data_IF_301522014090
#
_entry.id   IF_301522014090
#
_cell.length_a   1.000
_cell.length_b   1.000
_cell.length_c   1.000
_cell.angle_alpha   90.00
_cell.angle_beta   90.00
_cell.angle_gamma   90.00
#
_symmetry.space_group_name_H-M   'P 1'
#
loop_
_entity.id
_entity.type
_entity.pdbx_description
1 polymer ?
#
# COMPACT_ATOMS: atom_id res chain seq x y z
N UNK A 1 12.39 10.06 -12.18
CA UNK A 1 12.33 8.60 -13.21
C UNK A 1 13.79 7.92 -13.05
N UNK A 2 14.15 6.74 -13.69
CA UNK A 2 15.18 6.27 -13.94
C UNK A 2 16.00 7.06 -14.97
N UNK A 3 15.25 6.95 -16.08
CA UNK A 3 15.43 7.02 -17.56
C UNK A 3 15.42 8.82 -17.71
N UNK A 4 16.45 9.59 -17.74
CA UNK A 4 16.52 10.79 -18.24
C UNK A 4 16.24 11.49 -19.77
N UNK A 5 16.04 12.72 -20.21
CA UNK A 5 16.02 13.07 -21.34
C UNK A 5 17.13 13.02 -22.35
N UNK A 6 18.12 12.71 -21.92
CA UNK A 6 18.99 12.71 -22.99
C UNK A 6 19.22 11.23 -23.41
N UNK A 7 18.61 10.11 -22.42
CA UNK A 7 18.74 8.44 -22.48
C UNK A 7 18.47 8.44 -24.31
N UNK A 8 19.35 7.86 -25.02
CA UNK A 8 19.66 8.00 -26.65
C UNK A 8 18.01 6.96 -27.48
N UNK A 9 17.75 5.90 -26.34
CA UNK A 9 16.28 4.87 -26.60
C UNK A 9 15.26 5.73 -26.68
N UNK A 10 15.18 6.59 -25.43
CA UNK A 10 13.54 7.47 -25.55
C UNK A 10 13.66 8.28 -26.57
N UNK A 11 14.80 9.31 -26.62
CA UNK A 11 14.91 10.06 -27.96
C UNK A 11 14.87 9.13 -29.52
N UNK A 12 15.15 8.20 -29.04
CA UNK A 12 14.84 7.44 -30.79
C UNK A 12 13.07 7.37 -30.72
N UNK A 13 12.83 6.30 -29.42
CA UNK A 13 11.17 6.30 -29.25
C UNK A 13 10.47 7.57 -30.31
N UNK A 14 10.86 8.82 -29.04
CA UNK A 14 10.08 9.81 -29.81
C UNK A 14 10.47 10.74 -30.63
N UNK A 15 11.40 10.45 -31.49
CA UNK A 15 11.91 10.70 -32.92
C UNK A 15 10.54 9.73 -33.95
N UNK A 16 10.56 8.98 -33.60
CA UNK A 16 9.58 7.67 -34.35
C UNK A 16 8.13 8.17 -33.63
N UNK A 17 7.67 8.79 -33.02
CA UNK A 17 6.46 8.87 -32.60
C UNK A 17 5.80 7.41 -31.92
N UNK A 18 6.90 6.62 -31.38
CA UNK A 18 6.24 5.38 -30.68
C UNK A 18 5.47 5.96 -28.98
N UNK A 19 4.63 5.27 -29.07
CA UNK A 19 3.63 5.76 -27.59
C UNK A 19 4.48 5.39 -26.54
N UNK A 20 4.63 5.97 -25.23
CA UNK A 20 5.42 5.30 -24.41
C UNK A 20 5.05 5.61 -23.05
N UNK A 21 5.09 4.80 -22.02
CA UNK A 21 4.27 4.76 -20.52
C UNK A 21 5.46 4.45 -19.87
N UNK A 22 5.23 5.22 -18.84
CA UNK A 22 6.00 5.14 -17.48
C UNK A 22 5.36 3.23 -16.60
N UNK A 23 6.35 3.67 -15.81
CA UNK A 23 6.10 1.89 -15.31
C UNK A 23 4.92 1.87 -14.32
N UNK A 24 4.62 2.95 -13.89
CA UNK A 24 3.22 3.19 -12.94
C UNK A 24 1.93 3.64 -13.89
N UNK A 25 2.13 4.15 -15.04
CA UNK A 25 1.22 4.27 -16.18
C UNK A 25 0.88 2.34 -16.57
N UNK A 26 1.76 2.12 -16.99
CA UNK A 26 1.65 0.99 -17.75
C UNK A 26 1.41 -0.19 -16.50
N UNK A 27 2.01 -0.20 -14.99
CA UNK A 27 1.03 -0.90 -13.77
C UNK A 27 -0.50 -0.60 -13.62
N UNK A 28 -1.14 0.93 -13.44
CA UNK A 28 -2.14 1.16 -14.04
C UNK A 28 -3.20 0.85 -14.62
N UNK A 29 -2.67 0.45 -16.01
CA UNK A 29 -3.81 0.17 -17.28
C UNK A 29 -3.66 -1.71 -16.62
N UNK A 30 -2.52 -2.45 -16.20
CA UNK A 30 -2.61 -3.62 -16.17
C UNK A 30 -3.76 -4.34 -15.12
N UNK A 31 -3.32 -3.65 -14.05
CA UNK A 31 -4.25 -3.46 -13.13
C UNK A 31 -5.98 -3.40 -12.79
N UNK A 32 -6.30 -2.61 -13.99
CA UNK A 32 -8.14 -2.22 -14.65
C UNK A 32 -7.98 -3.61 -14.94
N UNK A 33 -7.40 -4.76 -15.58
CA UNK A 33 -8.12 -5.96 -16.00
C UNK A 33 -8.38 -7.29 -14.79
N UNK A 34 -8.13 -6.68 -13.40
CA UNK A 34 -8.20 -7.36 -12.34
C UNK A 34 -9.45 -6.56 -11.57
N UNK A 35 -10.53 -8.04 -11.09
CA UNK A 35 -12.02 -8.06 -10.28
C UNK A 35 -11.52 -7.00 -8.81
N UNK A 36 -10.82 -7.14 -8.43
CA UNK A 36 -10.05 -6.92 -7.29
C UNK A 36 -8.64 -6.38 -7.31
N UNK A 37 -8.09 -5.04 -7.50
CA UNK A 37 -7.02 -4.40 -7.12
C UNK A 37 -6.55 -3.58 -5.78
N UNK A 38 -5.45 -4.32 -4.91
CA UNK A 38 -5.23 -3.54 -3.69
C UNK A 38 -4.07 -2.62 -3.76
N UNK A 39 -3.75 -1.47 -3.67
CA UNK A 39 -2.70 -0.28 -3.72
C UNK A 39 -2.46 -0.52 -2.08
N UNK A 40 -0.95 -0.61 -1.89
CA UNK A 40 -0.05 -0.12 -0.67
C UNK A 40 0.41 0.97 -0.62
N UNK A 41 -0.13 1.95 0.12
CA UNK A 41 0.46 2.84 0.09
C UNK A 41 0.81 3.70 1.42
N UNK A 42 1.93 4.83 1.84
CA UNK A 42 2.48 5.22 2.94
C UNK A 42 3.73 5.27 2.56
N UNK A 43 4.08 6.49 3.38
CA UNK A 43 5.72 6.71 3.69
C UNK A 43 6.81 5.52 3.83
N UNK A 44 6.52 4.57 5.30
CA UNK A 44 6.82 3.62 5.34
C UNK A 44 5.63 2.66 5.60
N UNK A 45 7.03 1.21 5.18
CA UNK A 45 5.57 0.11 5.30
C UNK A 45 5.68 -0.19 4.11
N UNK A 46 5.29 0.05 3.02
CA UNK A 46 4.79 -0.77 1.70
C UNK A 46 5.06 -1.66 1.65
N UNK A 47 6.49 -2.15 1.68
CA UNK A 47 7.08 -3.30 1.14
C UNK A 47 6.50 -4.12 1.97
N UNK A 48 6.95 -4.46 3.58
CA UNK A 48 6.35 -5.43 4.44
C UNK A 48 5.05 -5.46 4.64
N UNK A 49 4.32 -4.77 4.47
CA UNK A 49 2.60 -4.42 4.44
C UNK A 49 2.18 -5.35 3.64
N UNK A 50 2.62 -5.45 1.77
CA UNK A 50 2.23 -6.08 0.74
C UNK A 50 2.80 -7.32 0.30
N UNK A 51 4.06 -7.67 1.32
CA UNK A 51 4.42 -8.91 1.60
C UNK A 51 3.31 -9.94 2.69
N UNK A 52 3.28 -8.96 3.88
CA UNK A 52 1.95 -9.82 4.55
C UNK A 52 0.56 -9.94 4.14
N UNK A 53 -0.09 -8.78 2.95
CA UNK A 53 -1.21 -9.58 2.58
C UNK A 53 -0.42 -10.40 1.37
N UNK A 54 0.38 -10.62 0.95
CA UNK A 54 0.71 -11.85 -0.39
C UNK A 54 0.27 -13.03 0.63
N UNK A 55 1.30 -12.93 1.39
CA UNK A 55 1.61 -14.20 2.20
C UNK A 55 0.02 -15.04 3.07
N UNK A 56 -0.85 -13.77 3.20
CA UNK A 56 -2.22 -14.22 3.92
C UNK A 56 -2.79 -14.79 2.78
N UNK A 57 -2.73 -14.00 1.55
CA UNK A 57 -3.40 -14.56 0.51
C UNK A 57 -3.41 -15.71 -0.37
N UNK A 58 -1.81 -16.43 -0.57
CA UNK A 58 -1.43 -17.43 -0.71
C UNK A 58 -1.83 -18.13 0.08
N UNK A 59 -1.80 -18.38 1.99
CA UNK A 59 -2.13 -19.52 2.94
C UNK A 59 -3.44 -19.68 2.41
N UNK A 60 -4.82 -18.70 2.46
CA UNK A 60 -5.94 -18.39 1.90
C UNK A 60 -6.12 -19.45 0.76
N UNK A 61 -5.05 -19.67 -0.16
CA UNK A 61 -5.37 -20.46 -1.18
C UNK A 61 -5.69 -19.96 -1.95
N UNK A 62 -5.41 -18.49 -2.27
CA UNK A 62 -6.04 -17.73 -3.43
C UNK A 62 -4.38 -17.09 -3.96
N UNK A 63 -4.69 -17.09 -5.32
CA UNK A 63 -4.08 -16.52 -6.68
C UNK A 63 -3.51 -15.80 -7.03
N UNK A 64 -2.81 -14.67 -6.19
CA UNK A 64 -2.99 -13.16 -6.74
C UNK A 64 -1.51 -13.13 -7.64
N UNK A 65 -1.83 -11.85 -8.79
CA UNK A 65 -1.18 -11.64 -8.87
C UNK A 65 -0.41 -10.15 -8.18
N UNK A 66 1.47 -10.26 -7.64
CA UNK A 66 1.77 -9.27 -7.22
C UNK A 66 2.79 -8.70 -7.68
N UNK A 67 2.93 -7.18 -7.71
CA UNK A 67 3.91 -6.68 -7.58
C UNK A 67 4.61 -5.70 -6.28
N UNK A 68 6.01 -6.08 -5.96
CA UNK A 68 6.50 -5.57 -4.87
C UNK A 68 7.99 -5.00 -4.94
N UNK A 69 8.49 -4.14 -4.60
CA UNK A 69 9.51 -3.51 -4.35
C UNK A 69 10.28 -3.92 -4.35
N UNK A 70 10.77 -5.42 -3.32
CA UNK A 70 11.56 -5.87 -2.62
C UNK A 70 11.29 -7.83 -3.10
N UNK A 71 12.62 -7.95 -2.80
CA UNK A 71 12.97 -9.70 -3.19
C UNK A 71 11.56 -10.45 -1.92
N UNK A 72 10.23 -10.85 -2.15
CA UNK A 72 9.67 -11.96 -1.59
C UNK A 72 10.19 -13.05 -1.76
N UNK A 73 10.60 -14.26 -0.43
CA UNK A 73 11.04 -15.51 -0.64
C UNK A 73 10.04 -16.64 -1.43
N UNK A 74 8.48 -15.60 -1.30
CA UNK A 74 7.98 -16.92 -0.77
C UNK A 74 7.02 -16.87 -2.35
N UNK A 75 7.51 -16.03 -3.27
CA UNK A 75 7.26 -15.59 -4.83
C UNK A 75 8.42 -15.49 -5.40
N UNK A 76 9.66 -16.13 -4.63
CA UNK A 76 10.82 -16.65 -6.04
C UNK A 76 11.60 -15.39 -6.56
N UNK A 77 11.07 -14.12 -6.04
CA UNK A 77 11.60 -12.17 -6.49
C UNK A 77 10.33 -10.91 -6.22
N UNK A 78 9.97 -10.34 -6.96
CA UNK A 78 9.68 -9.18 -7.10
C UNK A 78 8.44 -9.21 -7.68
N UNK A 79 7.62 -10.30 -8.58
CA UNK A 79 6.88 -9.92 -9.23
C UNK A 79 6.64 -11.64 -9.13
N UNK A 80 5.20 -11.62 -8.83
CA UNK A 80 3.97 -13.27 -9.63
C UNK A 80 3.04 -12.59 -10.53
N UNK A 81 2.97 -13.50 -11.48
CA UNK A 81 1.87 -13.60 -12.37
C UNK A 81 1.22 -14.69 -11.40
N UNK A 82 -0.58 -14.35 -11.34
CA UNK A 82 -1.28 -15.49 -10.58
C UNK A 82 -2.61 -15.42 -11.75
N UNK A 83 -3.67 -15.23 -11.29
CA UNK A 83 -5.11 -15.18 -11.39
C UNK A 83 -5.03 -13.70 -12.41
N UNK A 84 -6.72 -13.46 -12.71
CA UNK A 84 -6.91 -12.59 -12.95
C UNK A 84 -8.00 -11.74 -12.05
N UNK A 85 -8.45 -12.68 -11.04
CA UNK A 85 -9.16 -11.58 -10.05
C UNK A 85 -8.44 -10.75 -8.88
N UNK A 86 -7.40 -11.37 -9.26
CA UNK A 86 -6.87 -10.33 -7.62
C UNK A 86 -5.43 -10.07 -7.94
N UNK A 87 -4.98 -8.62 -7.92
CA UNK A 87 -3.82 -7.88 -8.31
C UNK A 87 -3.42 -7.54 -6.60
N UNK A 88 -1.81 -7.37 -6.30
CA UNK A 88 -1.73 -6.44 -4.81
C UNK A 88 -0.73 -5.73 -5.94
N UNK A 89 -0.53 -4.49 -5.10
CA UNK A 89 1.24 -3.75 -5.19
C UNK A 89 1.26 -2.61 -4.22
N UNK A 90 2.69 -2.23 -4.39
CA UNK A 90 2.97 -1.18 -3.62
C UNK A 90 2.83 0.04 -4.47
N UNK A 91 2.23 1.38 -3.59
CA UNK A 91 1.54 2.23 -4.38
C UNK A 91 2.77 3.71 -3.93
N UNK A 92 3.50 3.66 -4.59
CA UNK A 92 4.56 5.02 -4.22
C UNK A 92 4.24 6.34 -4.08
N UNK A 93 4.16 6.98 -3.63
CA UNK A 93 3.86 8.45 -3.44
C UNK A 93 4.95 9.49 -4.33
N UNK A 94 6.45 8.86 -4.16
CA UNK A 94 7.05 9.52 -4.44
C UNK A 94 7.09 9.93 -6.64
N UNK A 95 7.29 11.48 -6.93
CA UNK A 95 6.47 12.35 -8.03
C UNK A 95 4.91 11.58 -8.39
N UNK A 96 4.53 11.45 -7.63
CA UNK A 96 2.86 11.39 -8.11
C UNK A 96 2.76 9.37 -8.90
N UNK A 97 3.59 9.41 -8.50
CA UNK A 97 3.38 7.84 -9.72
C UNK A 97 2.61 6.78 -9.15
N UNK A 98 2.03 6.86 -7.94
CA UNK A 98 0.66 6.27 -7.60
C UNK A 98 -1.05 6.70 -8.02
N UNK A 99 -0.62 7.94 -8.43
CA UNK A 99 -1.89 8.50 -8.83
C UNK A 99 -2.54 8.56 -10.65
N UNK A 100 -1.45 6.79 -10.82
CA UNK A 100 -1.42 6.33 -12.19
C UNK A 100 -2.53 5.11 -12.05
N UNK A 101 -2.49 4.85 -10.15
CA UNK A 101 -2.78 3.40 -10.40
C UNK A 101 -4.87 3.98 -10.61
N UNK A 102 -5.33 2.55 -10.65
CA UNK A 102 -6.78 2.32 -10.41
C UNK A 102 -7.23 1.11 -9.56
N UNK A 103 -6.98 1.06 -8.30
CA UNK A 103 -7.48 0.39 -7.40
C UNK A 103 -8.59 0.45 -6.80
N UNK A 104 -9.30 -1.02 -6.33
CA UNK A 104 -10.66 -1.36 -6.39
C UNK A 104 -10.48 -0.77 -4.19
N UNK A 105 -9.30 -1.30 -3.66
CA UNK A 105 -9.06 -1.08 -2.18
C UNK A 105 -7.44 -0.39 -1.79
N UNK A 106 -7.70 0.41 -1.48
CA UNK A 106 -6.04 1.06 -0.56
C UNK A 106 -5.76 1.29 0.54
N UNK A 107 -4.72 0.97 1.14
CA UNK A 107 -4.18 0.44 2.21
C UNK A 107 -3.37 1.94 2.44
N UNK A 108 -3.63 2.82 3.59
CA UNK A 108 -2.58 4.04 3.93
C UNK A 108 -2.03 3.89 5.27
N UNK A 109 -0.69 3.68 5.15
CA UNK A 109 -0.15 2.94 6.49
C UNK A 109 -0.01 4.63 7.22
N UNK A 110 0.99 5.27 6.86
CA UNK A 110 1.57 6.54 7.10
C UNK A 110 1.74 7.50 6.41
N UNK A 111 1.58 9.02 6.55
CA UNK A 111 2.24 10.12 6.27
C UNK A 111 2.81 11.30 6.62
N UNK A 112 4.24 10.78 6.27
CA UNK A 112 5.20 11.68 6.88
C UNK A 112 6.07 12.52 5.95
N UNK A 113 6.96 13.48 6.51
CA UNK A 113 7.75 14.17 5.54
C UNK A 113 8.74 13.49 5.17
N UNK A 114 8.32 13.51 3.89
CA UNK A 114 9.60 12.43 2.78
C UNK A 114 9.70 13.01 1.57
N UNK A 115 10.77 12.47 0.80
CA UNK A 115 11.15 12.86 -0.52
C UNK A 115 10.56 14.34 -0.83
N UNK A 116 11.59 15.78 -0.07
CA UNK A 116 11.15 16.92 0.03
C UNK A 116 12.23 17.34 -1.15
N UNK A 117 13.00 17.13 -1.75
CA UNK A 117 13.56 17.01 -3.56
C UNK A 117 11.64 17.47 -4.09
N UNK A 118 11.27 16.38 -3.82
CA UNK A 118 9.55 16.49 -4.96
C UNK A 118 8.97 17.30 -4.38
N UNK A 119 8.12 17.31 -3.40
CA UNK A 119 7.16 17.86 -2.09
C UNK A 119 7.81 18.93 -1.63
N UNK A 120 7.03 19.92 -1.88
CA UNK A 120 7.39 20.97 -0.59
C UNK A 120 7.26 21.24 0.79
N UNK A 121 6.22 20.43 1.05
CA UNK A 121 5.72 20.41 2.56
C UNK A 121 4.76 19.52 2.84
N UNK A 122 4.76 18.65 3.94
CA UNK A 122 3.40 17.80 4.04
C UNK A 122 2.36 18.12 4.16
N UNK A 123 1.85 19.20 3.77
CA UNK A 123 0.36 19.70 3.32
C UNK A 123 0.49 18.99 1.63
N UNK A 124 1.64 19.33 1.05
CA UNK A 124 1.33 18.87 -0.52
C UNK A 124 1.34 17.13 -0.53
N UNK A 125 2.21 16.36 0.61
CA UNK A 125 2.21 15.06 0.71
C UNK A 125 0.75 15.03 1.13
N UNK A 126 0.30 15.17 2.08
CA UNK A 126 -1.38 14.84 2.45
C UNK A 126 -2.25 15.29 1.58
N UNK A 127 -2.24 16.00 0.28
CA UNK A 127 -2.87 16.37 -0.81
C UNK A 127 -2.53 15.55 -1.70
N UNK A 128 -1.21 15.44 -1.85
CA UNK A 128 -1.36 13.84 -2.66
C UNK A 128 -2.09 12.63 -2.50
N UNK A 129 -1.54 12.44 -1.20
CA UNK A 129 -2.48 11.52 -0.68
C UNK A 129 -4.28 11.32 -0.59
N UNK A 130 -4.82 12.55 -0.30
CA UNK A 130 -6.30 12.59 -0.31
C UNK A 130 -6.78 12.73 -1.94
N UNK A 131 -5.43 13.31 -3.07
CA UNK A 131 -5.64 12.98 -4.46
C UNK A 131 -5.95 11.53 -4.62
N UNK A 132 -5.03 10.36 -4.13
CA UNK A 132 -5.44 8.89 -4.53
C UNK A 132 -6.36 8.55 -4.27
N UNK A 133 -6.71 9.01 -3.10
CA UNK A 133 -8.05 7.94 -2.64
C UNK A 133 -9.27 8.24 -3.51
N UNK A 134 -8.75 9.51 -3.53
CA UNK A 134 -10.14 9.84 -5.13
C UNK A 134 -9.66 8.99 -5.95
N UNK A 135 -8.74 8.42 -6.40
CA UNK A 135 -9.01 7.34 -7.20
C UNK A 135 -9.49 5.68 -7.21
N UNK A 136 -10.03 5.68 -5.52
CA UNK A 136 -11.22 4.49 -5.66
C UNK A 136 -12.50 4.81 -6.49
N UNK A 137 -13.08 3.45 -6.62
CA UNK A 137 -14.37 3.84 -7.30
C UNK A 137 -15.15 4.09 -6.06
N UNK A 138 -16.74 4.28 -6.20
CA UNK A 138 -17.52 4.10 -5.05
C UNK A 138 -17.63 2.81 -5.24
N UNK A 139 -17.87 2.93 -3.29
CA UNK A 139 -18.26 1.35 -2.74
C UNK A 139 -16.50 0.97 -2.38
N UNK A 140 -15.48 1.59 -3.03
CA UNK A 140 -14.43 0.95 -2.42
C UNK A 140 -14.18 0.86 -1.22
N UNK A 141 -12.58 0.24 -1.11
CA UNK A 141 -12.19 0.12 0.62
C UNK A 141 -11.27 1.05 0.47
N UNK A 142 -10.94 1.80 1.64
CA UNK A 142 -10.01 2.22 2.24
C UNK A 142 -9.65 1.27 3.38
N UNK A 143 -8.48 1.46 3.78
CA UNK A 143 -7.98 0.48 5.12
C UNK A 143 -6.89 1.70 5.20
N UNK A 144 -7.28 2.26 6.45
CA UNK A 144 -6.11 3.95 6.53
C UNK A 144 -5.79 3.71 8.49
N UNK A 145 -4.59 4.24 8.73
CA UNK A 145 -4.30 4.09 9.82
C UNK A 145 -4.59 5.64 10.40
N UNK A 146 -5.26 5.33 11.02
CA UNK A 146 -6.41 6.37 12.58
C UNK A 146 -5.29 7.49 12.96
N UNK A 147 -3.79 6.96 13.25
CA UNK A 147 -3.11 7.79 13.62
C UNK A 147 -2.52 8.98 12.60
N UNK A 148 -2.75 8.72 11.26
CA UNK A 148 -3.09 9.73 10.48
C UNK A 148 -2.76 11.48 11.13
N UNK A 149 -2.56 11.94 10.79
CA UNK A 149 -2.59 13.48 11.37
C UNK A 149 -3.27 14.45 10.20
N UNK A 150 -5.07 14.71 10.67
CA UNK A 150 -5.80 15.73 10.00
C UNK A 150 -6.51 13.87 8.91
N UNK A 151 -6.97 12.98 9.16
CA UNK A 151 -7.59 11.92 8.45
C UNK A 151 -8.44 12.68 7.60
N UNK A 152 -9.32 13.32 8.06
CA UNK A 152 -10.45 13.55 7.72
C UNK A 152 -10.24 14.59 5.90
N UNK A 153 -9.12 15.20 6.23
CA UNK A 153 -8.41 16.24 4.98
C UNK A 153 -8.28 14.63 4.14
N UNK A 154 -7.70 13.17 4.17
CA UNK A 154 -7.32 12.63 3.72
C UNK A 154 -8.70 11.72 2.63
N UNK A 155 -8.92 11.35 3.82
CA UNK A 155 -10.51 11.30 3.71
C UNK A 155 -11.24 11.76 2.55
N UNK A 156 -11.48 12.89 2.86
CA UNK A 156 -12.66 13.76 2.05
C UNK A 156 -13.74 13.55 2.39
N UNK A 157 -14.90 13.52 1.35
CA UNK A 157 -16.46 13.60 1.09
C UNK A 157 -16.04 12.25 0.47
N UNK A 158 -15.09 11.33 -0.18
CA UNK A 158 -14.84 10.11 -0.90
C UNK A 158 -16.43 8.96 -0.84
N UNK A 159 -17.26 8.50 -1.33
CA UNK A 159 -18.52 7.60 -1.28
C UNK A 159 -17.32 6.22 -1.47
N UNK A 160 -16.88 5.64 -0.69
CA UNK A 160 -16.18 4.44 0.08
C UNK A 160 -16.57 3.95 1.26
N UNK A 161 -15.87 2.64 1.58
CA UNK A 161 -16.28 1.79 2.40
C UNK A 161 -14.73 2.67 3.31
N UNK A 162 -14.72 3.17 4.84
CA UNK A 162 -13.27 3.25 5.23
C UNK A 162 -12.83 2.22 6.65
N UNK A 163 -12.24 1.57 6.45
CA UNK A 163 -11.98 0.98 7.83
C UNK A 163 -10.55 1.21 8.49
N UNK A 164 -10.71 1.50 9.68
CA UNK A 164 -9.43 1.98 10.57
C UNK A 164 -8.57 1.23 11.10
N UNK A 165 -7.06 1.36 11.38
CA UNK A 165 -6.64 0.34 12.10
C UNK A 165 -5.23 1.32 12.76
N UNK A 166 -4.91 1.50 14.05
CA UNK A 166 -3.59 1.79 14.86
C UNK A 166 -3.96 1.51 16.12
N UNK A 167 -2.96 2.44 16.90
CA UNK A 167 -2.63 2.91 18.30
C UNK A 167 -4.34 3.43 18.40
N UNK A 168 -5.27 4.26 18.53
CA UNK A 168 -6.91 4.02 18.68
C UNK A 168 -7.20 3.24 19.36
N UNK A 169 -8.48 3.36 20.64
CA UNK A 169 -9.48 2.49 20.96
C UNK A 169 -10.29 2.65 19.89
N UNK A 170 -10.58 4.05 19.03
CA UNK A 170 -11.84 3.70 18.53
C UNK A 170 -11.38 3.06 17.04
N UNK A 171 -10.01 2.85 16.62
CA UNK A 171 -10.21 1.98 15.50
C UNK A 171 -10.58 0.61 15.46
N UNK A 172 -10.92 0.10 14.33
CA UNK A 172 -11.71 -0.75 13.56
C UNK A 172 -10.38 -2.27 14.02
N UNK A 173 -9.60 -1.86 13.84
CA UNK A 173 -8.24 -3.27 14.34
C UNK A 173 -7.48 -2.28 15.08
N UNK A 174 -7.07 -3.28 16.52
CA UNK A 174 -6.45 -2.18 17.32
C UNK A 174 -5.35 -3.75 17.96
N UNK A 175 -4.19 -3.36 18.21
CA UNK A 175 -3.55 -4.42 18.95
C UNK A 175 -3.36 -3.87 20.58
N UNK A 176 -3.29 -5.45 21.40
CA UNK A 176 -3.36 -4.74 22.59
C UNK A 176 -2.22 -5.81 23.44
N UNK A 177 -1.38 -5.79 24.34
CA UNK A 177 -0.84 -6.67 25.17
C UNK A 177 0.27 -7.31 23.98
N UNK A 178 0.75 -6.32 23.94
CA UNK A 178 2.66 -6.80 22.74
C UNK A 178 3.75 -7.25 23.51
N UNK A 179 3.76 -8.14 23.36
CA UNK A 179 5.11 -8.94 23.68
C UNK A 179 6.50 -9.16 22.69
N UNK A 180 7.30 -9.67 22.91
CA UNK A 180 8.38 -9.59 22.34
C UNK A 180 9.05 -11.24 22.65
N UNK A 181 9.63 -12.06 21.70
CA UNK A 181 10.59 -13.20 21.78
C UNK A 181 11.50 -12.88 22.23
N UNK A 182 12.83 -13.72 22.01
CA UNK A 182 14.06 -13.40 22.56
C UNK A 182 14.91 -13.07 21.05
N UNK A 183 14.12 -13.07 19.82
CA UNK A 183 14.13 -12.53 18.49
C UNK A 183 13.68 -11.32 18.25
N UNK A 184 13.13 -10.25 19.64
CA UNK A 184 12.44 -9.11 19.59
C UNK A 184 11.14 -9.29 18.32
N UNK A 185 11.02 -10.45 17.78
CA UNK A 185 9.71 -11.04 17.29
C UNK A 185 8.42 -10.61 18.23
N UNK A 186 7.34 -9.65 17.78
CA UNK A 186 5.89 -9.39 18.45
C UNK A 186 5.08 -10.34 18.43
N UNK A 187 4.54 -9.98 19.37
CA UNK A 187 3.12 -11.07 19.53
C UNK A 187 2.49 -10.32 20.28
N UNK A 188 0.82 -10.13 20.05
CA UNK A 188 0.30 -9.48 20.35
C UNK A 188 -1.86 -9.85 20.51
N UNK A 189 -2.55 -9.20 20.90
CA UNK A 189 -3.52 -9.71 20.79
C UNK A 189 -4.61 -8.95 20.05
N UNK A 190 -5.21 -9.16 19.09
CA UNK A 190 -5.75 -8.43 18.20
C UNK A 190 -7.39 -8.24 18.49
N UNK A 191 -7.53 -7.31 18.48
CA UNK A 191 -9.02 -7.06 18.66
C UNK A 191 -9.42 -5.91 17.15
N UNK A 192 -10.60 -6.78 17.05
CA UNK A 192 -11.35 -5.63 15.98
C UNK A 192 -12.75 -5.63 16.29
N UNK A 193 -13.17 -4.09 16.44
CA UNK A 193 -13.94 -3.25 17.01
C UNK A 193 -14.07 -3.59 18.28
N UNK A 194 -12.87 -3.59 19.28
CA UNK A 194 -12.86 -3.91 20.54
C UNK A 194 -12.90 -5.21 21.25
N UNK A 195 -13.67 -6.15 20.12
CA UNK A 195 -13.65 -7.76 20.55
C UNK A 195 -12.56 -8.25 20.26
N UNK A 196 -12.19 -9.20 20.92
CA UNK A 196 -10.50 -10.09 21.08
C UNK A 196 -10.65 -11.49 19.72
N UNK A 197 -10.10 -11.26 19.00
CA UNK A 197 -9.76 -11.63 17.86
C UNK A 197 -8.92 -13.04 17.80
N UNK A 198 -8.06 -12.91 19.31
CA UNK A 198 -7.11 -13.81 19.39
C UNK A 198 -6.01 -12.96 19.38
N UNK A 199 -4.59 -14.57 19.81
CA UNK A 199 -3.46 -14.28 19.74
C UNK A 199 -2.41 -14.15 17.89
N UNK A 200 -1.96 -12.80 17.53
CA UNK A 200 -1.38 -13.04 16.48
C UNK A 200 0.52 -12.72 16.80
N UNK A 201 1.32 -13.58 16.14
CA UNK A 201 2.37 -13.96 16.61
C UNK A 201 3.35 -13.37 15.10
N UNK A 202 4.11 -12.70 15.09
CA UNK A 202 4.64 -12.31 13.54
C UNK A 202 6.15 -13.07 13.63
N UNK A 203 6.74 -13.50 12.02
CA UNK A 203 7.69 -13.59 11.90
C UNK A 203 8.80 -12.51 11.77
N UNK A 204 8.24 -11.33 12.07
CA UNK A 204 9.06 -10.16 11.67
C UNK A 204 9.30 -8.91 12.71
N UNK A 205 10.72 -8.34 12.88
CA UNK A 205 11.11 -7.47 14.00
C UNK A 205 10.24 -6.43 14.37
N UNK A 206 10.15 -5.73 15.37
CA UNK A 206 9.93 -4.23 15.63
C UNK A 206 8.39 -3.82 15.77
N UNK A 207 8.18 -3.47 16.53
CA UNK A 207 6.35 -2.46 17.31
C UNK A 207 6.04 -1.98 15.59
N UNK A 208 6.60 -0.88 14.83
CA UNK A 208 6.15 -0.52 13.93
C UNK A 208 5.23 -1.91 12.61
N UNK A 209 5.78 -3.14 12.73
CA UNK A 209 5.30 -4.28 12.41
C UNK A 209 4.24 -4.72 12.73
N UNK A 210 3.59 -4.30 13.99
CA UNK A 210 2.34 -5.10 14.70
C UNK A 210 1.53 -3.98 13.99
N UNK A 211 1.72 -2.85 13.84
CA UNK A 211 0.55 -2.05 13.36
C UNK A 211 0.67 -1.95 11.68
N UNK A 212 1.88 -2.45 10.90
CA UNK A 212 1.44 -3.06 9.70
C UNK A 212 0.83 -3.83 9.23
N UNK A 213 0.96 -4.84 10.52
CA UNK A 213 -0.01 -6.24 10.13
C UNK A 213 -1.02 -5.95 10.08
N UNK A 214 -1.43 -4.97 11.23
CA UNK A 214 -3.10 -4.82 11.42
C UNK A 214 -3.94 -3.74 10.24
N UNK A 215 -3.23 -3.73 9.01
CA UNK A 215 -3.59 -2.94 7.66
C UNK A 215 -4.17 -4.26 6.59
#
# INVERSE_FOLDING_TARGET
AAIHEDNPELAAVQKRGIPTLTRAQLLGEIMRNYGQAVAVAGTHGKTTTTSMITDMLLAAGLNPTISVGGILKDIGGNIRVGGSELFVTEACEYTNSFLSFYPTAEVILNIEEDHLDFFKDIQEIRHSFGAFVKRLPDGGLLVINSGIDRLEEIVGEKNCRVVTFGKGEDSDYTAKNIAYDEFARPSYDLLIRGEDAGRVTLGVTGEHNVYNSLA
#
